data_IF_866765665162
#
_entry.id   IF_866765665162
#
_cell.length_a   1.000
_cell.length_b   1.000
_cell.length_c   1.000
_cell.angle_alpha   90.00
_cell.angle_beta   90.00
_cell.angle_gamma   90.00
#
_symmetry.space_group_name_H-M   'P 1'
#
loop_
_entity.id
_entity.type
_entity.pdbx_description
1 polymer ?
#
# COMPACT_ATOMS: atom_id res chain seq x y z
N UNK A 1 2.77 2.48 27.19
CA UNK A 1 3.32 3.24 25.72
C UNK A 1 3.72 1.54 24.92
N UNK A 2 2.85 1.38 23.86
CA UNK A 2 3.60 0.37 22.98
C UNK A 2 4.81 0.67 21.61
N UNK A 3 5.83 -0.15 22.09
CA UNK A 3 6.80 -0.21 21.07
C UNK A 3 7.00 -1.25 20.39
N UNK A 4 6.33 -1.16 18.85
CA UNK A 4 6.25 -1.92 17.98
C UNK A 4 7.74 -1.45 16.35
N UNK A 5 8.08 -2.41 16.44
CA UNK A 5 9.13 -2.31 15.50
C UNK A 5 8.35 -3.16 14.27
N UNK A 6 8.12 -1.91 13.55
CA UNK A 6 7.74 -2.07 12.29
C UNK A 6 8.44 -2.44 11.01
N UNK A 7 8.84 -3.50 10.17
CA UNK A 7 9.79 -3.76 9.54
C UNK A 7 9.81 -2.87 8.27
N UNK A 8 8.53 -2.58 7.99
CA UNK A 8 8.22 -1.33 6.82
C UNK A 8 8.52 0.12 6.98
N UNK A 9 8.67 0.75 8.18
CA UNK A 9 9.22 2.10 8.51
C UNK A 9 10.59 1.81 7.88
N UNK A 10 11.06 1.06 8.36
CA UNK A 10 13.23 0.28 8.18
C UNK A 10 12.93 0.35 6.55
N UNK A 11 12.22 -0.35 6.01
CA UNK A 11 12.24 -0.31 3.97
C UNK A 11 11.92 1.17 4.05
N UNK A 12 10.88 1.93 4.29
CA UNK A 12 10.51 3.11 3.52
C UNK A 12 11.65 4.07 4.20
N UNK A 13 12.25 4.20 5.15
CA UNK A 13 13.33 5.06 5.34
C UNK A 13 15.15 4.58 4.59
N UNK A 14 15.07 3.11 4.06
CA UNK A 14 16.11 2.56 3.16
C UNK A 14 16.04 3.31 1.67
N UNK A 15 14.44 3.20 1.01
CA UNK A 15 14.49 3.45 0.20
C UNK A 15 14.31 4.90 -0.26
N UNK A 16 13.91 6.13 0.89
CA UNK A 16 14.31 7.51 0.90
C UNK A 16 15.57 7.76 0.67
N UNK A 17 16.68 6.87 1.21
CA UNK A 17 18.08 7.07 1.27
C UNK A 17 18.92 6.85 -0.17
N UNK A 18 18.23 5.74 -0.84
CA UNK A 18 18.50 4.98 -1.94
C UNK A 18 18.44 6.20 -3.27
N UNK A 19 16.70 6.71 -2.69
CA UNK A 19 16.22 7.94 -3.91
C UNK A 19 16.82 8.73 -3.75
N UNK A 20 17.87 9.30 -3.11
CA UNK A 20 17.95 10.42 -2.69
C UNK A 20 19.89 10.36 -2.77
N UNK A 21 20.49 9.36 -3.14
CA UNK A 21 21.64 8.81 -3.45
C UNK A 21 21.45 9.04 -5.22
N UNK A 22 21.08 8.29 -5.18
CA UNK A 22 20.54 7.99 -7.07
C UNK A 22 19.81 8.77 -7.84
N UNK A 23 19.34 10.03 -7.39
CA UNK A 23 18.28 10.69 -8.41
C UNK A 23 18.52 12.20 -7.43
N UNK A 24 18.83 12.65 -6.36
CA UNK A 24 19.00 13.32 -5.51
C UNK A 24 17.99 14.16 -5.22
N UNK A 25 16.65 13.35 -5.25
CA UNK A 25 15.65 13.74 -4.74
C UNK A 25 15.22 13.52 -3.01
N UNK A 26 15.28 14.12 -1.99
CA UNK A 26 14.63 14.04 -0.74
C UNK A 26 13.45 14.08 -0.63
N UNK A 27 13.07 12.72 0.25
CA UNK A 27 11.43 12.31 0.48
C UNK A 27 11.30 12.28 1.79
N UNK A 28 10.25 12.96 2.66
CA UNK A 28 9.61 12.37 3.41
C UNK A 28 8.28 12.20 3.93
N UNK A 29 7.74 11.41 4.82
CA UNK A 29 5.89 11.16 4.79
C UNK A 29 5.10 12.09 4.65
N UNK A 30 5.88 13.32 4.93
CA UNK A 30 4.93 14.29 5.04
C UNK A 30 5.11 15.37 3.33
N UNK A 31 5.90 15.05 3.04
CA UNK A 31 6.58 15.26 0.96
C UNK A 31 6.39 14.56 0.30
N UNK A 32 5.89 13.28 0.51
CA UNK A 32 5.71 12.22 -0.58
C UNK A 32 4.10 12.96 -1.27
N UNK A 33 3.81 13.22 -2.50
CA UNK A 33 2.65 13.12 -3.07
C UNK A 33 2.29 12.59 -2.85
N UNK A 34 0.29 12.40 -2.61
CA UNK A 34 -0.45 12.40 -2.01
C UNK A 34 -1.03 11.27 -3.75
N UNK A 35 -1.72 10.67 -3.98
CA UNK A 35 -2.97 10.51 -5.10
C UNK A 35 -2.03 10.29 -6.24
N UNK A 36 -0.53 9.38 -6.22
CA UNK A 36 -0.39 8.88 -7.52
C UNK A 36 -0.90 7.96 -8.42
N UNK A 37 -1.12 8.39 -9.55
CA UNK A 37 -1.55 7.67 -10.42
C UNK A 37 -1.28 5.96 -10.93
N UNK A 38 0.43 6.59 -10.98
CA UNK A 38 0.97 5.04 -11.27
C UNK A 38 1.04 4.20 -9.95
N UNK A 39 0.79 4.57 -8.58
CA UNK A 39 0.67 3.87 -7.47
C UNK A 39 -0.59 2.81 -7.61
N UNK A 40 -1.81 3.97 -8.15
CA UNK A 40 -3.27 2.98 -8.24
C UNK A 40 -2.99 1.92 -9.55
N UNK A 41 -2.60 2.53 -10.56
CA UNK A 41 -2.30 1.34 -11.83
C UNK A 41 -1.67 0.26 -11.53
N UNK A 42 -0.42 0.25 -10.36
CA UNK A 42 -0.32 -0.97 -10.18
C UNK A 42 -0.44 -1.96 -9.49
N UNK A 43 -1.37 -0.97 -8.35
CA UNK A 43 -2.32 -2.20 -7.54
C UNK A 43 -3.60 -2.20 -8.22
N UNK A 44 -3.98 -2.21 -9.34
CA UNK A 44 -5.25 -2.61 -9.85
C UNK A 44 -4.74 -3.45 -10.50
N UNK A 45 -3.43 -3.81 -10.86
CA UNK A 45 -3.41 -4.91 -11.70
C UNK A 45 -3.11 -6.16 -11.01
N UNK A 46 -2.97 -5.66 -9.53
CA UNK A 46 -2.76 -6.81 -8.25
C UNK A 46 -1.20 -6.78 -8.21
N UNK A 47 -0.17 -5.73 -8.47
CA UNK A 47 1.18 -6.07 -8.66
C UNK A 47 1.95 -5.69 -7.28
N UNK A 48 0.91 -6.11 -6.22
CA UNK A 48 1.22 -6.08 -4.50
C UNK A 48 1.94 -6.37 -4.10
N UNK A 49 3.12 -7.61 -4.65
CA UNK A 49 4.12 -8.14 -3.76
C UNK A 49 5.05 -7.35 -2.89
N UNK A 50 5.58 -7.33 -1.83
CA UNK A 50 6.02 -6.45 -1.00
C UNK A 50 5.35 -5.21 -0.64
N UNK A 51 4.16 -4.60 -0.89
CA UNK A 51 3.52 -3.97 -0.24
C UNK A 51 3.00 -4.01 0.92
N UNK A 52 2.58 -3.05 1.96
CA UNK A 52 2.29 -3.02 2.99
C UNK A 52 0.66 -3.51 3.39
N UNK A 53 -0.01 -4.22 3.98
CA UNK A 53 -1.61 -4.85 3.87
C UNK A 53 -1.84 -5.24 2.91
N UNK A 54 -1.64 -5.07 1.47
CA UNK A 54 -2.54 -5.87 0.79
C UNK A 54 -1.32 -6.82 -0.24
N UNK A 55 -0.68 -7.60 0.44
CA UNK A 55 0.03 -8.48 -0.43
C UNK A 55 -0.36 -9.82 -0.43
N UNK A 56 -1.21 -10.29 0.54
CA UNK A 56 -2.01 -11.32 0.62
C UNK A 56 -2.42 -11.46 -0.35
N UNK A 57 -2.70 -12.94 -0.94
CA UNK A 57 -3.37 -13.73 -1.78
C UNK A 57 -5.09 -13.54 -2.02
N UNK A 58 -5.83 -13.14 -0.55
CA UNK A 58 -7.09 -12.91 -1.01
C UNK A 58 -7.17 -11.24 -1.23
N UNK A 59 -6.00 -10.54 -1.22
CA UNK A 59 -5.52 -9.26 -1.61
C UNK A 59 -5.18 -8.76 -3.00
N UNK A 60 -4.46 -9.30 -3.62
CA UNK A 60 -3.84 -9.07 -4.53
C UNK A 60 -5.39 -9.99 -5.96
N UNK A 61 -5.92 -10.55 -5.35
CA UNK A 61 -7.20 -11.17 -5.90
C UNK A 61 -8.13 -9.71 -6.27
N UNK A 62 -8.34 -9.42 -5.28
CA UNK A 62 -9.10 -8.42 -5.22
C UNK A 62 -9.09 -7.13 -5.21
N UNK A 63 -8.02 -6.54 -5.47
CA UNK A 63 -7.22 -5.77 -5.67
C UNK A 63 -7.92 -5.02 -7.63
N UNK A 64 -8.07 -6.16 -8.62
CA UNK A 64 -8.04 -5.80 -9.94
C UNK A 64 -9.54 -6.35 -9.98
N UNK A 65 -10.11 -6.22 -8.81
CA UNK A 65 -11.69 -6.13 -8.71
C UNK A 65 -12.90 -4.96 -8.40
N UNK A 66 -11.79 -4.58 -7.20
CA UNK A 66 -12.21 -2.94 -6.56
C UNK A 66 -11.66 -2.34 -7.05
N UNK A 67 -10.30 -2.51 -8.12
CA UNK A 67 -10.16 -0.93 -9.18
C UNK A 67 -9.72 0.17 -8.36
N UNK A 68 -8.63 0.33 -7.07
CA UNK A 68 -8.76 1.86 -6.27
C UNK A 68 -8.26 2.84 -6.92
N UNK A 69 -9.11 4.13 -6.88
CA UNK A 69 -8.34 4.84 -8.24
C UNK A 69 -8.18 6.13 -6.67
N UNK A 70 -8.42 5.99 -5.68
CA UNK A 70 -7.86 6.90 -4.48
C UNK A 70 -7.46 6.36 -3.31
N UNK A 71 -6.69 6.69 -2.33
CA UNK A 71 -6.55 6.61 -0.77
C UNK A 71 -8.03 5.90 -0.44
N UNK A 72 -9.10 6.68 -0.26
CA UNK A 72 -10.31 5.91 0.44
C UNK A 72 -10.92 4.58 -0.19
N UNK A 73 -10.87 4.42 -1.22
CA UNK A 73 -10.72 2.92 -1.82
C UNK A 73 -10.15 1.57 -1.29
N UNK A 74 -8.70 2.34 -1.12
CA UNK A 74 -7.71 1.16 -0.14
C UNK A 74 -7.96 1.14 0.87
N UNK A 75 -8.67 1.84 1.68
CA UNK A 75 -9.13 1.90 3.44
C UNK A 75 -10.41 1.07 3.65
N UNK A 76 -11.19 1.33 2.63
CA UNK A 76 -12.08 0.25 2.14
C UNK A 76 -12.03 -1.09 2.08
N UNK A 77 -10.51 -1.26 0.75
CA UNK A 77 -10.72 -2.62 0.47
C UNK A 77 -9.91 -3.15 1.73
N UNK A 78 -9.02 -2.65 2.48
CA UNK A 78 -8.22 -2.98 3.70
C UNK A 78 -9.46 -4.20 4.67
N UNK A 79 -10.24 -3.05 4.55
CA UNK A 79 -11.21 -3.25 6.04
C UNK A 79 -12.29 -4.84 5.41
N UNK A 80 -12.59 -4.50 4.46
CA UNK A 80 -13.47 -5.23 3.62
C UNK A 80 -12.61 -6.75 3.25
N UNK A 81 -11.81 -6.84 2.95
CA UNK A 81 -10.94 -8.36 3.04
C UNK A 81 -10.57 -8.58 3.98
N UNK A 82 -11.31 -9.21 5.30
CA UNK A 82 -11.06 -9.89 6.34
C UNK A 82 -12.46 -10.88 6.22
N UNK A 83 -12.02 -11.92 7.31
CA UNK A 83 -12.96 -13.46 7.53
C UNK A 83 -14.45 -12.96 7.34
N UNK A 84 -14.56 -11.87 8.26
CA UNK A 84 -15.74 -11.48 8.58
C UNK A 84 -16.81 -11.21 7.50
N UNK A 85 -16.43 -9.77 6.60
CA UNK A 85 -17.20 -9.21 5.03
C UNK A 85 -17.14 -10.36 4.51
N UNK A 86 -15.85 -11.12 4.42
CA UNK A 86 -16.03 -11.82 2.90
C UNK A 86 -16.60 -13.58 2.98
N UNK A 87 -17.76 -13.60 4.33
CA UNK A 87 -18.37 -14.79 4.35
C UNK A 87 -19.78 -14.15 4.37
N UNK A 88 -20.28 -12.49 4.55
CA UNK A 88 -21.47 -12.29 4.21
C UNK A 88 -21.91 -11.71 2.96
N UNK A 89 -21.21 -11.88 1.90
CA UNK A 89 -21.77 -11.76 0.57
C UNK A 89 -21.93 -10.29 0.48
N UNK A 90 -20.35 -9.82 0.20
CA UNK A 90 -20.18 -8.07 0.32
C UNK A 90 -21.17 -7.72 -0.70
#
# INVERSE_FOLDING_TARGET
VDVLALGMLTAIRKSFDLIQQLRGQQWTLATLPAEDPATYDLLQQGDSVGVFQVESRAQMAMLPRLKPACFYDLVIEVAIVRPGPIQGDM
#
